data_IF_977290562436
#
_entry.id   IF_977290562436
#
_cell.length_a   1.000
_cell.length_b   1.000
_cell.length_c   1.000
_cell.angle_alpha   90.00
_cell.angle_beta   90.00
_cell.angle_gamma   90.00
#
_symmetry.space_group_name_H-M   'P 1'
#
loop_
_entity.id
_entity.type
_entity.pdbx_description
1 polymer ?
#
# COMPACT_ATOMS: atom_id res chain seq x y z
N UNK A 1 5.38 10.88 15.43
CA UNK A 1 5.34 9.90 15.95
C UNK A 1 4.25 9.08 15.32
N UNK A 2 4.21 9.11 14.24
CA UNK A 2 3.07 8.48 13.75
C UNK A 2 3.27 7.53 12.44
N UNK A 3 4.56 7.85 12.20
CA UNK A 3 4.98 7.09 10.91
C UNK A 3 5.36 5.25 11.59
N UNK A 4 5.65 5.32 12.28
CA UNK A 4 6.05 3.99 12.77
C UNK A 4 4.76 2.98 12.91
N UNK A 5 3.35 3.68 13.29
CA UNK A 5 2.14 3.55 13.82
C UNK A 5 1.65 3.69 12.44
N UNK A 6 1.59 3.88 11.36
CA UNK A 6 1.26 3.87 10.48
C UNK A 6 1.33 3.39 9.44
N UNK A 7 3.04 2.48 9.82
CA UNK A 7 3.13 0.89 9.12
C UNK A 7 3.43 -0.01 9.95
N UNK A 8 3.00 0.17 10.91
CA UNK A 8 2.57 -1.11 12.02
C UNK A 8 1.12 -1.22 11.63
N UNK A 9 -0.27 0.07 11.04
CA UNK A 9 -1.49 -0.52 10.56
C UNK A 9 -1.60 -0.54 9.39
N UNK A 10 -0.54 0.07 8.84
CA UNK A 10 -0.45 -0.75 7.24
C UNK A 10 -0.42 -2.00 7.16
N UNK A 11 0.96 -2.76 7.60
CA UNK A 11 0.88 -4.24 7.84
C UNK A 11 0.04 -4.98 9.03
N UNK A 12 -0.46 -4.95 9.74
CA UNK A 12 -1.75 -5.24 10.09
C UNK A 12 -3.09 -5.88 9.60
N UNK A 13 -3.22 -4.13 8.59
CA UNK A 13 -4.19 -4.47 7.94
C UNK A 13 -4.06 -3.67 6.59
N UNK A 14 -3.35 -4.37 5.90
CA UNK A 14 -3.46 -3.85 4.13
C UNK A 14 -4.34 -3.44 3.54
N UNK A 15 -5.45 -4.57 3.96
CA UNK A 15 -6.65 -4.45 3.27
C UNK A 15 -7.48 -3.07 3.69
N UNK A 16 -7.56 -2.47 4.69
CA UNK A 16 -7.79 -1.30 5.10
C UNK A 16 -7.89 -0.15 3.90
N UNK A 17 -6.67 -0.28 3.63
CA UNK A 17 -6.25 0.96 2.14
C UNK A 17 -7.05 0.51 1.11
N UNK A 18 -7.49 1.98 0.23
CA UNK A 18 -8.45 1.95 -0.45
C UNK A 18 -7.44 1.44 -1.78
N UNK A 19 -7.79 0.37 -2.24
CA UNK A 19 -7.31 0.26 -3.84
C UNK A 19 -7.23 0.94 -4.92
N UNK A 20 -6.21 0.98 -5.30
CA UNK A 20 -6.34 2.23 -6.44
C UNK A 20 -6.12 1.10 -7.75
N UNK A 21 -6.81 0.82 -8.31
CA UNK A 21 -7.58 -0.09 -9.80
C UNK A 21 -6.61 0.39 -10.58
N UNK A 22 -5.59 0.05 -11.41
CA UNK A 22 -5.05 0.57 -13.05
C UNK A 22 -4.42 1.58 -12.48
N UNK A 23 -3.18 1.70 -11.18
CA UNK A 23 -2.65 2.37 -10.75
C UNK A 23 -0.98 2.00 -10.79
N UNK A 24 -1.19 0.21 -11.23
CA UNK A 24 0.08 -0.52 -11.52
C UNK A 24 0.56 0.22 -13.16
N UNK A 25 0.97 0.60 -13.45
CA UNK A 25 2.25 0.97 -14.10
C UNK A 25 3.27 0.78 -14.49
N UNK A 26 3.41 0.90 -13.04
CA UNK A 26 5.08 0.20 -12.86
C UNK A 26 5.43 -0.96 -12.93
N UNK A 27 6.15 -1.72 -13.90
CA UNK A 27 6.88 -2.95 -13.99
C UNK A 27 7.35 -3.84 -13.27
N UNK A 28 7.74 -3.16 -11.74
CA UNK A 28 8.15 -3.56 -10.74
C UNK A 28 7.01 -4.44 -10.13
N UNK A 29 5.99 -4.28 -10.47
CA UNK A 29 4.45 -4.39 -9.28
C UNK A 29 3.51 -4.67 -10.36
N UNK A 30 3.75 -5.83 -11.18
CA UNK A 30 2.85 -5.87 -12.31
C UNK A 30 1.47 -6.55 -11.90
N UNK A 31 0.43 -6.47 -11.99
CA UNK A 31 -1.09 -6.59 -11.58
C UNK A 31 -1.06 -7.92 -12.05
N UNK A 32 -0.37 -8.53 -13.04
CA UNK A 32 -0.63 -9.86 -13.67
C UNK A 32 0.06 -10.79 -12.36
N UNK A 33 0.89 -10.44 -11.55
CA UNK A 33 1.56 -10.77 -10.74
C UNK A 33 0.76 -10.99 -9.47
N UNK A 34 -0.52 -10.28 -9.09
CA UNK A 34 -1.62 -10.11 -8.30
C UNK A 34 -1.14 -8.64 -7.46
N UNK A 35 0.05 -7.65 -7.85
CA UNK A 35 0.38 -6.68 -7.24
C UNK A 35 -0.54 -5.55 -6.99
N UNK A 36 -1.09 -4.78 -6.27
CA UNK A 36 -2.27 -3.91 -5.78
C UNK A 36 -1.62 -2.48 -5.49
N UNK A 37 -1.86 -1.75 -6.06
CA UNK A 37 -1.69 -0.39 -5.67
C UNK A 37 -2.75 -0.14 -4.39
N UNK A 38 -2.41 0.46 -3.21
CA UNK A 38 -3.17 0.61 -2.20
C UNK A 38 -2.79 2.04 -1.70
N UNK A 39 -4.00 3.15 -1.26
CA UNK A 39 -3.49 4.07 -0.45
C UNK A 39 -4.49 4.21 0.82
N UNK A 40 -3.30 4.58 1.91
CA UNK A 40 -4.46 5.14 3.31
C UNK A 40 -4.41 6.40 4.10
N UNK A 41 -5.57 6.58 4.35
CA UNK A 41 -4.76 7.87 5.00
C UNK A 41 -5.29 7.37 6.54
N UNK A 42 -4.17 8.10 7.12
CA UNK A 42 -3.65 7.66 8.73
C UNK A 42 -3.62 9.42 9.14
N UNK A 43 -4.51 9.42 9.90
CA UNK A 43 -4.70 10.60 10.57
C UNK A 43 -3.82 12.16 9.97
N UNK A 44 -4.50 11.69 8.75
CA UNK A 44 -4.24 13.04 7.88
C UNK A 44 -2.90 12.81 6.53
N UNK A 45 -2.28 11.93 7.31
CA UNK A 45 -0.92 11.27 6.51
C UNK A 45 -1.40 10.60 5.24
N UNK A 46 -1.57 10.77 4.14
CA UNK A 46 -1.73 9.60 2.80
C UNK A 46 -0.50 9.00 2.48
N UNK A 47 -0.95 7.33 2.60
CA UNK A 47 0.30 6.68 2.47
C UNK A 47 0.11 6.18 1.36
N UNK A 48 1.19 5.42 0.47
CA UNK A 48 0.57 4.68 -0.55
C UNK A 48 1.60 3.38 -0.54
N UNK A 49 1.15 2.21 -0.67
CA UNK A 49 2.21 1.14 -0.75
C UNK A 49 1.11 0.42 -2.10
N UNK A 50 2.37 -0.67 -2.15
CA UNK A 50 2.24 -1.85 -2.97
C UNK A 50 1.43 -3.51 -1.88
N UNK A 51 0.46 -3.61 -2.69
CA UNK A 51 0.21 -5.06 -1.76
C UNK A 51 0.08 -6.42 -2.79
N UNK A 52 0.50 -7.49 -2.53
CA UNK A 52 0.03 -8.43 -3.11
C UNK A 52 -0.53 -9.38 -2.59
N UNK A 53 -2.08 -9.57 -2.38
CA UNK A 53 -3.24 -10.12 -1.43
C UNK A 53 -2.28 -11.79 -1.97
N UNK A 54 -1.96 -12.03 -2.99
CA UNK A 54 -1.55 -13.43 -3.35
C UNK A 54 -0.26 -14.24 -2.57
N UNK A 55 0.64 -13.15 -2.08
CA UNK A 55 1.54 -13.34 -1.20
C UNK A 55 1.49 -12.90 0.01
N UNK A 56 0.82 -11.54 0.21
CA UNK A 56 0.94 -11.53 1.28
C UNK A 56 1.82 -10.02 1.38
N UNK A 57 2.28 -10.48 0.41
CA UNK A 57 3.98 -9.12 0.47
C UNK A 57 3.13 -7.66 0.54
N UNK A 58 3.59 -6.78 1.27
CA UNK A 58 3.92 -5.55 1.16
C UNK A 58 5.16 -4.67 0.75
N UNK A 59 5.39 -3.54 -0.38
CA UNK A 59 6.64 -2.81 -1.09
C UNK A 59 6.02 -1.76 -1.49
N UNK A 60 7.40 -0.63 -1.60
CA UNK A 60 7.13 0.58 -2.15
C UNK A 60 6.44 1.38 -1.07
N UNK A 61 6.41 1.24 0.13
CA UNK A 61 5.91 2.00 0.77
C UNK A 61 6.03 3.83 1.10
N UNK A 62 5.06 4.31 0.93
CA UNK A 62 6.05 5.79 0.28
C UNK A 62 4.44 6.47 1.39
N UNK A 63 5.11 8.08 1.77
CA UNK A 63 4.19 8.78 2.80
C UNK A 63 4.37 10.17 1.58
N UNK A 64 2.98 10.41 1.37
CA UNK A 64 2.27 11.56 0.46
C UNK A 64 2.25 12.97 1.60
N UNK A 65 3.43 13.17 1.48
CA UNK A 65 3.05 14.69 2.47
C UNK A 65 2.34 15.62 1.87
#
# INVERSE_FOLDING_TARGET
MDEELAMEEAMNNPLEGKELKGKNTDPRWPAADGWEKRARNINGNEIHYQYNPRTGQIDDVKFKE
#
